data_IF_339197949788
#
_entry.id   IF_339197949788
#
_cell.length_a   1.000
_cell.length_b   1.000
_cell.length_c   1.000
_cell.angle_alpha   90.00
_cell.angle_beta   90.00
_cell.angle_gamma   90.00
#
_symmetry.space_group_name_H-M   'P 1'
#
loop_
_entity.id
_entity.type
_entity.pdbx_description
1 polymer ?
#
# COMPACT_ATOMS: atom_id res chain seq x y z
N UNK A 1 13.60 5.79 9.68
CA UNK A 1 12.28 5.46 9.91
C UNK A 1 11.52 6.94 10.05
N UNK A 2 11.73 7.88 10.25
CA UNK A 2 10.91 9.37 9.91
C UNK A 2 10.56 9.48 8.27
N UNK A 3 11.44 9.38 6.92
CA UNK A 3 11.39 9.33 5.80
C UNK A 3 9.84 8.33 5.04
N UNK A 4 10.56 7.34 5.63
CA UNK A 4 9.35 5.78 5.08
C UNK A 4 8.23 6.09 5.65
N UNK A 5 8.03 6.60 7.14
CA UNK A 5 6.46 7.01 7.88
C UNK A 5 5.77 7.72 6.92
N UNK A 6 6.70 8.76 6.75
CA UNK A 6 6.13 10.61 6.44
C UNK A 6 5.65 9.80 4.73
N UNK A 7 6.30 8.88 3.98
CA UNK A 7 5.95 8.81 2.73
C UNK A 7 4.64 7.76 2.77
N UNK A 8 4.25 7.15 3.31
CA UNK A 8 3.36 6.42 3.97
C UNK A 8 1.90 7.43 4.39
N UNK A 9 2.20 8.39 5.33
CA UNK A 9 0.96 9.34 6.07
C UNK A 9 0.77 9.98 4.65
N UNK A 10 1.65 10.48 4.12
CA UNK A 10 1.12 11.25 3.06
C UNK A 10 0.23 10.48 1.73
N UNK A 11 0.74 9.12 1.46
CA UNK A 11 -0.11 8.39 0.77
C UNK A 11 -1.86 8.15 1.13
N UNK A 12 -1.53 7.74 2.69
CA UNK A 12 -2.78 7.38 3.28
C UNK A 12 -3.76 8.95 3.54
N UNK A 13 -3.18 9.68 3.56
CA UNK A 13 -3.77 11.57 3.68
C UNK A 13 -4.56 11.45 2.27
N UNK A 14 -4.06 11.16 1.12
CA UNK A 14 -4.12 11.69 -0.26
C UNK A 14 -5.63 10.63 -0.25
N UNK A 15 -5.41 9.37 -0.07
CA UNK A 15 -6.36 8.32 -0.42
C UNK A 15 -7.71 8.34 0.67
N UNK A 16 -7.91 8.91 1.61
CA UNK A 16 -8.74 9.61 2.84
C UNK A 16 -9.06 10.90 2.48
N UNK A 17 -8.71 11.69 1.63
CA UNK A 17 -9.00 12.75 0.65
C UNK A 17 -9.91 12.20 -0.63
N UNK A 18 -9.82 11.15 -0.88
CA UNK A 18 -10.14 10.69 -2.39
C UNK A 18 -9.22 11.06 -3.43
N UNK A 19 -8.49 11.74 -3.32
CA UNK A 19 -7.47 11.76 -3.91
C UNK A 19 -6.49 10.75 -4.54
N UNK A 20 -6.98 9.77 -5.49
CA UNK A 20 -6.22 8.59 -5.68
C UNK A 20 -5.59 8.63 -6.87
N UNK A 21 -5.41 9.65 -7.86
CA UNK A 21 -4.26 9.89 -8.39
C UNK A 21 -3.06 10.51 -7.79
N UNK A 22 -3.25 11.04 -6.53
CA UNK A 22 -1.79 11.25 -5.93
C UNK A 22 -1.59 10.54 -5.20
N UNK A 23 -2.49 9.62 -3.73
CA UNK A 23 -2.14 8.61 -3.25
C UNK A 23 -1.45 7.20 -4.52
N UNK A 24 -1.79 7.33 -5.74
CA UNK A 24 -1.29 6.18 -6.45
C UNK A 24 0.05 6.86 -7.31
N UNK A 25 0.12 7.93 -6.84
CA UNK A 25 1.53 8.94 -7.45
C UNK A 25 2.37 8.78 -6.78
N UNK A 26 1.84 9.04 -5.36
CA UNK A 26 3.04 9.33 -4.01
C UNK A 26 3.50 8.04 -3.71
N UNK A 27 2.78 7.00 -3.98
CA UNK A 27 3.03 5.47 -3.59
C UNK A 27 3.95 4.89 -4.38
N UNK A 28 3.92 5.03 -5.83
CA UNK A 28 5.09 4.88 -7.06
C UNK A 28 5.89 5.56 -6.72
N UNK A 29 6.03 6.79 -6.24
CA UNK A 29 7.21 7.15 -6.09
C UNK A 29 8.05 7.08 -5.00
N UNK A 30 7.44 6.44 -4.33
CA UNK A 30 7.89 5.69 -2.79
C UNK A 30 8.83 4.35 -2.86
N UNK A 31 7.86 3.97 -4.05
CA UNK A 31 8.46 2.40 -4.27
C UNK A 31 9.83 2.75 -5.54
N UNK A 32 9.87 4.04 -6.24
CA UNK A 32 11.22 3.88 -6.60
C UNK A 32 12.28 4.35 -5.93
N UNK A 33 12.17 5.35 -5.44
CA UNK A 33 12.82 5.53 -4.11
C UNK A 33 14.05 4.36 -3.43
N UNK A 34 12.61 3.62 -2.89
CA UNK A 34 12.77 2.05 -2.07
C UNK A 34 13.05 2.91 -0.72
N UNK A 35 12.78 2.40 0.31
CA UNK A 35 13.35 2.29 1.86
C UNK A 35 13.77 0.44 2.03
N UNK A 36 15.06 0.43 3.32
CA UNK A 36 15.28 -0.39 4.04
C UNK A 36 13.66 -0.91 5.11
N UNK A 37 13.09 0.50 5.24
CA UNK A 37 11.81 0.06 5.93
C UNK A 37 10.68 -0.63 5.88
N UNK A 38 10.86 -2.16 5.71
CA UNK A 38 9.85 -2.79 4.93
C UNK A 38 8.29 -2.74 5.39
N UNK A 39 8.21 -2.76 6.47
CA UNK A 39 6.84 -2.38 7.16
C UNK A 39 6.15 -1.06 6.90
N UNK A 40 7.34 0.41 6.08
CA UNK A 40 6.42 1.44 5.92
C UNK A 40 5.96 1.06 4.42
N UNK A 41 7.25 0.08 3.51
CA UNK A 41 6.50 -0.01 2.36
C UNK A 41 5.51 -1.13 1.93
N UNK A 42 5.13 -1.48 2.95
CA UNK A 42 4.19 -2.88 2.89
C UNK A 42 2.97 -1.72 3.10
N UNK A 43 2.69 -1.02 4.45
CA UNK A 43 1.45 -0.03 4.64
C UNK A 43 1.44 0.78 3.46
N UNK A 44 2.22 1.37 2.35
CA UNK A 44 1.93 1.98 1.03
C UNK A 44 1.48 1.69 0.06
N UNK A 45 1.92 -0.30 -0.02
CA UNK A 45 1.11 -0.81 -0.99
C UNK A 45 -0.35 -1.23 -0.66
N UNK A 46 -0.37 -1.52 0.72
CA UNK A 46 -2.05 -1.80 0.93
C UNK A 46 -2.68 -0.49 0.82
N UNK A 47 -1.99 0.87 0.75
CA UNK A 47 -2.56 1.78 0.57
C UNK A 47 -3.08 1.95 -1.53
N UNK A 48 -1.84 1.69 -1.75
CA UNK A 48 -1.90 1.44 -3.29
C UNK A 48 -3.27 0.66 -3.53
N UNK A 49 -3.21 -0.54 -3.00
CA UNK A 49 -4.36 -1.74 -3.72
C UNK A 49 -5.55 -0.63 -2.82
N UNK A 50 -5.95 -0.07 -1.94
CA UNK A 50 -7.24 0.86 -1.62
C UNK A 50 -7.19 1.81 -2.61
N UNK A 51 -6.05 2.38 -3.30
CA UNK A 51 -6.63 3.31 -3.94
C UNK A 51 -6.96 2.96 -5.88
N UNK A 52 -6.27 1.56 -5.55
CA UNK A 52 -7.04 1.11 -7.41
C UNK A 52 -8.32 0.14 -7.21
N UNK A 53 -9.17 -0.49 -5.95
CA UNK A 53 -10.10 -0.59 -5.85
C UNK A 53 -10.73 0.47 -5.61
N UNK A 54 -10.84 1.68 -4.83
CA UNK A 54 -11.61 2.60 -4.99
C UNK A 54 -11.72 3.45 -6.30
N UNK A 55 -10.79 3.40 -7.20
CA UNK A 55 -10.63 3.28 -9.15
C UNK A 55 -11.38 2.42 -9.54
N UNK A 56 -12.29 1.64 -8.73
CA UNK A 56 -13.05 0.40 -9.70
C UNK A 56 -12.22 -0.50 -10.66
N UNK A 57 -10.91 -0.74 -10.49
CA UNK A 57 -9.40 -1.44 -10.79
C UNK A 57 -9.09 -2.44 -9.64
N UNK A 58 -10.48 -4.11 -9.52
CA UNK A 58 -9.68 -4.72 -8.87
C UNK A 58 -8.84 -6.07 -8.87
N UNK A 59 -8.97 -6.10 -10.13
CA UNK A 59 -7.58 -6.64 -10.64
C UNK A 59 -5.99 -6.12 -10.31
N UNK A 60 -5.97 -4.35 -10.60
CA UNK A 60 -4.64 -4.23 -9.90
C UNK A 60 -4.60 -4.36 -8.49
N UNK A 61 -5.69 -3.84 -7.91
CA UNK A 61 -5.73 -3.97 -6.53
C UNK A 61 -5.50 -5.17 -5.73
N UNK A 62 -5.88 -6.28 -6.20
CA UNK A 62 -5.54 -7.91 -6.11
C UNK A 62 -4.15 -8.29 -6.29
N UNK A 63 -3.74 -7.98 -7.53
CA UNK A 63 -2.34 -7.95 -7.89
C UNK A 63 -1.24 -7.57 -7.05
N UNK A 64 -1.49 -6.29 -6.11
CA UNK A 64 -0.31 -5.87 -5.48
C UNK A 64 -0.38 -6.15 -4.07
N UNK A 65 -1.76 -6.92 -3.71
CA UNK A 65 -1.79 -7.46 -2.32
C UNK A 65 -0.96 -9.10 -2.46
N UNK A 66 -1.55 -9.67 -3.19
CA UNK A 66 -0.83 -11.10 -3.67
C UNK A 66 0.78 -10.45 -3.58
N UNK A 67 1.17 -9.84 -4.71
CA UNK A 67 3.03 -9.51 -4.59
C UNK A 67 3.50 -8.88 -3.51
N UNK A 68 2.70 -8.34 -2.36
CA UNK A 68 3.21 -7.91 -1.53
C UNK A 68 2.74 -9.06 -0.10
N UNK A 69 1.86 -10.25 -0.59
CA UNK A 69 1.77 -11.39 0.64
C UNK A 69 3.08 -12.38 0.65
N UNK A 70 3.47 -12.78 -1.19
CA UNK A 70 4.13 -13.59 -1.52
C UNK A 70 5.88 -12.82 -1.46
N UNK A 71 6.11 -11.76 -1.48
CA UNK A 71 7.25 -11.10 -0.93
C UNK A 71 7.45 -10.74 0.26
N UNK A 72 6.23 -10.26 1.09
CA UNK A 72 6.94 -9.79 2.64
C UNK A 72 7.44 -10.25 3.22
N UNK A 73 8.25 -10.11 3.84
CA UNK A 73 9.32 -10.71 5.34
C UNK A 73 9.27 -10.34 6.19
N UNK A 74 8.70 -9.63 6.65
CA UNK A 74 7.90 -8.93 8.04
C UNK A 74 8.00 -9.83 8.40
N UNK A 75 7.49 -9.75 10.34
CA UNK A 75 6.79 -10.80 11.00
C UNK A 75 5.81 -10.18 12.06
N UNK A 76 5.19 -9.02 11.36
CA UNK A 76 4.47 -7.69 12.11
C UNK A 76 2.79 -8.70 11.49
N UNK A 77 2.21 -9.47 12.66
CA UNK A 77 0.74 -9.52 12.92
C UNK A 77 0.18 -8.44 11.33
N UNK A 78 -0.14 -7.43 11.70
CA UNK A 78 -1.04 -6.22 11.74
C UNK A 78 -0.71 -6.35 9.98
N UNK A 79 0.25 -6.03 8.92
CA UNK A 79 0.58 -6.34 8.12
C UNK A 79 -0.08 -7.74 7.30
N UNK A 80 0.15 -8.65 8.16
CA UNK A 80 -0.62 -10.55 7.49
C UNK A 80 -2.18 -10.13 7.04
N UNK A 81 -2.50 -9.48 8.58
CA UNK A 81 -4.23 -9.24 8.81
C UNK A 81 -4.27 -8.01 7.43
N UNK A 82 -4.01 -6.92 7.24
CA UNK A 82 -4.96 -6.07 6.50
C UNK A 82 -4.49 -6.67 4.95
N UNK A 83 -3.80 -7.66 4.87
CA UNK A 83 -3.52 -8.26 3.14
C UNK A 83 -4.34 -9.56 3.16
N UNK A 84 -4.92 -10.31 4.19
CA UNK A 84 -6.23 -11.17 3.98
C UNK A 84 -7.32 -10.34 3.84
N UNK A 85 -7.46 -9.62 5.17
CA UNK A 85 -8.97 -8.84 4.94
C UNK A 85 -9.74 -8.11 3.78
N UNK A 86 -8.40 -7.47 3.10
CA UNK A 86 -8.95 -6.70 1.61
C UNK A 86 -8.85 -8.10 0.45
N UNK A 87 -8.15 -8.74 0.54
CA UNK A 87 -8.11 -10.24 -0.80
C UNK A 87 -9.45 -10.95 -0.36
N UNK A 88 -9.96 -11.47 0.73
CA UNK A 88 -11.42 -11.47 1.43
C UNK A 88 -12.36 -10.69 0.93
N UNK A 89 -12.68 -9.50 0.81
CA UNK A 89 -13.38 -8.32 0.80
C UNK A 89 -13.28 -7.62 -1.30
N UNK A 90 -12.36 -8.49 -1.89
CA UNK A 90 -11.80 -7.55 -3.18
C UNK A 90 -13.08 -8.69 -4.46
#
# INVERSE_FOLDING_TARGET
>A
IYGAEAQFILADTYYRWKSYDKAESQVKSFMQKGTPHQYWMARALIVLSDTYRAKGDNFQARQYLESLKNNYKGSEADVQQMINERLSNL
#
